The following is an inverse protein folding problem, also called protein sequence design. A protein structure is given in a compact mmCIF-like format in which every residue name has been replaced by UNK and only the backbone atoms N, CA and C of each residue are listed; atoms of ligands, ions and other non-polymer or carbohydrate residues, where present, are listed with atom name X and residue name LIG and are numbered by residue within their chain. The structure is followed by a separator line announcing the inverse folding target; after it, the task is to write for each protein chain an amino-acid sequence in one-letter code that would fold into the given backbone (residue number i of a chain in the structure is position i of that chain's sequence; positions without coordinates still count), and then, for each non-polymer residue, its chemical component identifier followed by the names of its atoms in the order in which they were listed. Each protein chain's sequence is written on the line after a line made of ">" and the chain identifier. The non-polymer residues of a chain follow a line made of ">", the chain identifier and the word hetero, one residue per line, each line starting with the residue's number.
data_IF_433404011063
#
_entry.id   IF_433404011063
#
_cell.length_a   1.000
_cell.length_b   1.000
_cell.length_c   1.000
_cell.angle_alpha   90.00
_cell.angle_beta   90.00
_cell.angle_gamma   90.00
#
_symmetry.space_group_name_H-M   'P 1'
#
loop_
_entity.id
_entity.type
_entity.pdbx_description
1 polymer ?
#
# COMPACT_ATOMS: atom_id res chain seq x y z
N UNK A 1 13.79 11.82 8.55
CA UNK A 1 12.44 11.00 8.46
C UNK A 1 12.41 9.64 9.26
N UNK A 2 11.92 9.49 9.79
CA UNK A 2 11.61 8.38 10.54
C UNK A 2 12.04 6.66 9.51
N UNK A 3 11.18 7.12 8.68
CA UNK A 3 11.34 5.77 7.46
C UNK A 3 12.65 5.87 6.98
N UNK A 4 13.63 6.64 7.13
CA UNK A 4 14.39 6.51 6.46
C UNK A 4 15.58 6.17 7.08
N UNK A 5 15.45 6.30 8.69
CA UNK A 5 15.91 5.73 9.84
C UNK A 5 16.28 4.01 10.08
N UNK A 6 14.70 3.77 9.12
CA UNK A 6 14.66 2.38 9.63
C UNK A 6 14.71 1.26 8.57
N UNK A 7 14.77 2.23 7.30
CA UNK A 7 14.59 1.30 5.97
C UNK A 7 15.59 0.05 6.05
N UNK A 8 16.13 0.06 6.50
CA UNK A 8 17.38 -1.31 6.50
C UNK A 8 16.77 -2.28 7.65
N UNK A 9 16.35 -1.83 9.15
CA UNK A 9 15.49 -3.08 9.87
C UNK A 9 14.13 -3.36 9.51
N UNK A 10 13.55 -2.41 8.77
CA UNK A 10 12.26 -2.45 7.96
C UNK A 10 12.34 -4.14 6.86
N UNK A 11 13.23 -3.98 6.49
CA UNK A 11 13.37 -5.45 5.80
C UNK A 11 13.39 -6.66 6.54
N UNK A 12 13.97 -6.36 7.95
CA UNK A 12 14.27 -7.79 8.44
C UNK A 12 12.48 -8.22 8.87
N UNK A 13 11.90 -7.01 9.27
CA UNK A 13 10.92 -6.85 9.96
C UNK A 13 9.52 -7.25 8.95
N UNK A 14 10.10 -7.20 7.74
CA UNK A 14 8.55 -7.88 6.66
C UNK A 14 9.22 -9.72 6.45
N UNK A 15 10.58 -9.53 6.20
CA UNK A 15 11.35 -10.70 5.84
C UNK A 15 11.00 -12.02 7.12
N UNK A 16 11.22 -11.76 7.99
CA UNK A 16 11.30 -11.99 9.03
C UNK A 16 9.84 -12.75 10.44
N UNK A 17 9.22 -11.56 10.58
CA UNK A 17 8.06 -11.45 11.54
C UNK A 17 6.75 -11.77 11.44
N UNK A 18 6.48 -10.90 9.93
CA UNK A 18 5.10 -11.06 9.47
C UNK A 18 5.52 -12.03 7.93
N UNK A 19 6.50 -12.81 8.00
CA UNK A 19 6.83 -13.24 6.61
C UNK A 19 5.09 -14.23 6.09
N UNK A 20 4.57 -14.47 6.94
CA UNK A 20 3.13 -15.22 6.40
C UNK A 20 2.23 -14.10 5.81
N UNK A 21 2.04 -13.23 6.50
CA UNK A 21 1.15 -12.07 5.97
C UNK A 21 1.58 -11.32 4.71
N UNK A 22 2.79 -11.58 4.96
CA UNK A 22 3.69 -10.81 3.21
C UNK A 22 3.60 -11.98 1.81
N UNK A 23 4.24 -12.82 1.87
CA UNK A 23 3.82 -13.89 1.41
C UNK A 23 2.10 -13.89 0.62
N UNK A 24 0.88 -13.98 1.77
CA UNK A 24 0.08 -13.93 1.78
C UNK A 24 -0.83 -12.58 0.33
N UNK A 25 -0.39 -11.56 1.27
CA UNK A 25 -0.44 -9.98 0.62
C UNK A 25 0.35 -10.09 -0.81
N UNK A 26 1.44 -10.49 -1.28
CA UNK A 26 2.04 -10.62 -2.47
C UNK A 26 0.94 -11.62 -3.68
N UNK A 27 0.49 -12.63 -2.50
CA UNK A 27 -0.41 -13.10 -3.29
C UNK A 27 -1.58 -12.98 -3.83
N UNK A 28 -2.31 -11.97 -3.30
CA UNK A 28 -3.60 -11.17 -3.50
C UNK A 28 -3.64 -10.07 -3.81
N UNK A 29 -2.18 -9.36 -3.67
CA UNK A 29 -2.23 -8.19 -4.48
C UNK A 29 -1.69 -8.76 -6.30
N UNK A 30 -1.08 -10.09 -6.49
CA UNK A 30 -1.03 -9.98 -7.62
C UNK A 30 -1.83 -10.39 -8.52
N UNK A 31 -2.72 -11.41 -7.92
CA UNK A 31 -4.08 -11.37 -8.64
C UNK A 31 -4.71 -10.66 -9.14
N UNK A 32 -4.38 -9.28 -8.99
CA UNK A 32 -5.55 -8.25 -9.51
C UNK A 32 -4.19 -7.57 -10.75
N UNK A 33 -2.94 -7.88 -10.91
CA UNK A 33 -2.48 -7.14 -11.66
C UNK A 33 -2.70 -8.04 -13.09
N UNK A 34 -2.54 -7.62 -14.31
CA UNK A 34 -2.69 -8.05 -15.59
C UNK A 34 -1.64 -7.56 -16.67
N UNK A 35 -0.43 -8.35 -17.46
CA UNK A 35 0.26 -7.93 -18.59
C UNK A 35 0.29 -6.88 -18.94
N UNK A 36 -0.75 -6.28 -19.08
CA UNK A 36 -1.27 -5.32 -20.22
C UNK A 36 -1.37 -3.80 -19.42
N UNK A 37 -1.63 -3.79 -17.56
CA UNK A 37 -2.07 -2.70 -16.53
C UNK A 37 -0.10 -1.70 -16.80
N UNK A 38 -0.70 -0.76 -16.47
CA UNK A 38 0.16 0.71 -16.35
C UNK A 38 -0.32 0.65 -15.11
N UNK A 39 0.94 0.54 -13.98
CA UNK A 39 0.57 0.64 -12.75
C UNK A 39 0.97 1.78 -11.87
N UNK A 40 0.46 2.53 -11.08
CA UNK A 40 1.13 3.50 -9.77
C UNK A 40 0.99 2.96 -8.72
N UNK A 41 2.48 2.54 -7.60
CA UNK A 41 2.73 2.09 -6.41
C UNK A 41 2.54 3.51 -5.98
N UNK A 42 2.30 3.50 -4.58
CA UNK A 42 2.55 4.61 -4.03
C UNK A 42 3.23 3.98 -2.27
N UNK A 43 3.72 4.80 -1.97
CA UNK A 43 4.37 4.26 -0.75
C UNK A 43 5.03 2.67 -0.64
N UNK A 44 5.62 2.58 -1.83
CA UNK A 44 6.46 1.39 -2.41
C UNK A 44 7.65 0.93 -1.56
N UNK A 45 7.85 1.58 -0.41
CA UNK A 45 9.02 1.14 0.50
C UNK A 45 10.02 0.68 0.09
N UNK A 46 10.50 -0.27 0.13
CA UNK A 46 11.91 -1.54 0.25
C UNK A 46 11.73 -2.03 -1.39
N UNK A 47 10.42 -2.40 -1.95
CA UNK A 47 10.04 -2.56 -3.12
C UNK A 47 9.23 -4.28 -3.24
N UNK A 48 8.90 -4.29 -1.83
CA UNK A 48 8.42 -5.78 -1.75
C UNK A 48 7.18 -5.93 -2.18
N UNK A 49 6.28 -5.00 -2.36
CA UNK A 49 4.80 -5.16 -3.90
C UNK A 49 5.74 -4.97 -5.33
N UNK A 50 6.42 -3.87 -5.39
CA UNK A 50 6.69 -3.35 -6.30
C UNK A 50 7.38 -4.84 -7.59
N UNK A 51 8.17 -5.46 -6.65
CA UNK A 51 8.91 -6.96 -7.59
C UNK A 51 7.34 -7.57 -7.63
N UNK A 52 6.56 -7.81 -7.07
CA UNK A 52 5.19 -8.59 -7.22
C UNK A 52 4.58 -8.52 -8.89
N UNK A 53 4.24 -7.03 -8.13
CA UNK A 53 3.86 -5.91 -9.50
C UNK A 53 4.14 -6.12 -11.04
N UNK A 54 6.01 -5.99 -11.00
CA UNK A 54 6.48 -5.66 -12.28
C UNK A 54 6.36 -7.14 -12.86
N UNK A 55 6.60 -8.52 -11.75
CA UNK A 55 6.45 -9.20 -12.96
C UNK A 55 5.91 -9.70 -13.14
N UNK A 56 4.71 -8.65 -13.33
CA UNK A 56 3.12 -9.45 -14.22
C UNK A 56 2.49 -8.09 -14.76
N UNK A 57 2.80 -6.78 -14.43
CA UNK A 57 2.22 -5.48 -15.28
C UNK A 57 2.99 -5.38 -16.83
N UNK A 58 2.71 -4.47 -17.51
CA UNK A 58 3.39 -3.42 -18.60
C UNK A 58 4.40 -2.87 -17.96
N UNK A 59 3.88 -1.59 -17.10
CA UNK A 59 5.15 -1.05 -16.51
C UNK A 59 4.37 -1.19 -15.09
N UNK A 60 5.69 -0.07 -13.90
CA UNK A 60 4.89 0.18 -13.12
C UNK A 60 5.56 1.31 -12.91
N UNK A 61 5.01 2.26 -12.47
CA UNK A 61 5.91 3.70 -11.81
C UNK A 61 5.48 3.63 -9.63
N UNK A 62 6.48 3.37 -9.21
CA UNK A 62 6.84 3.09 -7.60
C UNK A 62 7.56 3.95 -7.49
N UNK A 63 6.50 4.86 -6.35
CA UNK A 63 6.91 5.83 -5.70
C UNK A 63 6.99 5.89 -3.75
N UNK A 64 7.29 6.97 -3.26
CA UNK A 64 8.04 6.36 -1.86
C UNK A 64 7.94 8.02 -1.65
N UNK A 65 7.94 8.70 -0.23
CA UNK A 65 8.17 10.26 0.10
C UNK A 65 9.46 10.15 1.06
N UNK A 66 9.94 8.97 1.28
CA UNK A 66 11.80 8.85 1.78
C UNK A 66 12.43 8.06 0.67
N UNK A 67 13.43 9.05 0.32
CA UNK A 67 14.47 8.61 -0.76
C UNK A 67 15.26 7.62 -0.22
N UNK A 68 15.41 7.29 1.07
CA UNK A 68 16.41 6.13 1.43
C UNK A 68 15.46 4.58 1.47
N UNK A 69 14.21 5.10 1.29
CA UNK A 69 13.11 3.82 0.76
C UNK A 69 13.29 3.25 -0.62
N UNK A 70 13.09 4.21 -1.68
CA UNK A 70 13.74 4.39 -2.95
C UNK A 70 14.85 3.83 -3.43
N UNK A 71 15.88 4.33 -2.54
CA UNK A 71 17.52 3.69 -2.92
C UNK A 71 17.40 2.28 -2.61
N UNK A 72 16.55 2.02 -1.77
CA UNK A 72 16.75 0.12 -0.53
C UNK A 72 15.71 -0.52 -1.98
N UNK A 73 14.58 -0.30 -2.99
CA UNK A 73 13.50 -0.53 -3.58
C UNK A 73 14.34 -0.82 -5.11
N UNK A 74 14.82 0.19 -5.90
CA UNK A 74 15.61 0.47 -6.69
C UNK A 74 16.70 -1.27 -6.79
N UNK A 75 18.00 -1.10 -5.41
CA UNK A 75 18.33 -2.27 -5.20
C UNK A 75 17.86 -3.80 -5.22
N UNK A 76 16.55 -3.64 -4.28
CA UNK A 76 15.98 -4.80 -4.34
C UNK A 76 15.01 -5.05 -5.53
N UNK A 77 15.15 -4.36 -6.31
CA UNK A 77 13.88 -4.52 -7.54
C UNK A 77 15.15 -4.38 -8.95
N UNK A 78 16.50 -4.29 -8.76
CA UNK A 78 17.18 -4.18 -9.56
C UNK A 78 17.58 -5.13 -11.21
N UNK A 79 16.65 -6.48 -10.76
CA UNK A 79 16.09 -7.34 -12.15
C UNK A 79 15.04 -7.21 -12.89
N UNK A 80 14.38 -5.95 -12.51
CA UNK A 80 12.87 -5.82 -13.17
C UNK A 80 13.27 -4.53 -14.03
N UNK A 81 13.17 -4.36 -15.19
CA UNK A 81 13.42 -3.40 -16.55
C UNK A 81 11.75 -2.31 -16.61
N UNK A 82 11.19 -2.99 -16.13
CA UNK A 82 9.72 -2.31 -16.44
C UNK A 82 9.20 -1.45 -14.89
N UNK A 83 10.38 -1.03 -14.17
CA UNK A 83 9.82 -0.57 -13.07
C UNK A 83 10.51 1.21 -13.07
N UNK A 84 9.83 2.26 -12.90
CA UNK A 84 10.31 3.64 -12.99
C UNK A 84 10.00 3.67 -11.18
N UNK A 85 11.23 4.17 -10.37
CA UNK A 85 11.26 4.56 -9.30
C UNK A 85 11.24 6.30 -8.99
N UNK A 86 10.43 6.61 -8.26
CA UNK A 86 10.15 8.28 -8.58
C UNK A 86 10.03 8.60 -6.41
N UNK A 87 10.56 9.94 -6.32
CA UNK A 87 9.84 10.48 -4.89
C UNK A 87 8.58 11.04 -5.42
N UNK A 88 7.81 10.96 -4.66
CA UNK A 88 6.23 11.45 -4.29
C UNK A 88 5.71 11.51 -3.31
N UNK A 89 5.19 12.69 -3.22
CA UNK A 89 3.86 12.78 -2.12
C UNK A 89 2.50 11.90 -2.65
N UNK A 90 2.16 10.92 -1.54
CA UNK A 90 0.59 10.79 -2.49
C UNK A 90 -0.14 11.37 -1.93
N UNK A 91 -0.40 12.41 -1.53
CA UNK A 91 -0.99 13.65 -1.21
C UNK A 91 -1.25 14.84 -2.70
N UNK A 92 -0.81 14.82 -2.97
CA UNK A 92 -0.42 15.22 -4.21
C UNK A 92 0.87 15.47 -5.70
N UNK A 93 0.22 14.08 -6.08
CA UNK A 93 0.58 13.39 -7.26
C UNK A 93 0.91 14.56 -8.34
N UNK A 94 1.90 14.36 -9.41
CA UNK A 94 2.48 14.92 -10.39
C UNK A 94 1.46 14.52 -11.76
N UNK A 95 0.63 13.07 -11.63
CA UNK A 95 0.46 12.54 -12.84
C UNK A 95 -1.00 13.48 -13.08
N UNK A 96 -1.01 13.14 -14.39
CA UNK A 96 -2.29 13.80 -15.07
C UNK A 96 -3.72 12.89 -14.20
N UNK A 97 -4.85 13.77 -14.72
CA UNK A 97 -5.96 12.49 -14.34
C UNK A 97 -6.19 11.38 -15.20
N UNK A 98 -6.41 10.39 -14.71
CA UNK A 98 -7.22 8.99 -15.61
C UNK A 98 -5.41 8.55 -16.67
N UNK A 99 -4.31 8.22 -15.51
CA UNK A 99 -3.00 7.32 -16.04
C UNK A 99 -3.04 6.61 -15.96
N UNK A 100 -3.15 5.77 -14.91
CA UNK A 100 -2.97 4.71 -14.92
C UNK A 100 -4.26 3.47 -14.37
N UNK A 101 -4.02 2.26 -14.94
CA UNK A 101 -4.62 0.81 -15.01
C UNK A 101 -5.30 0.64 -13.63
N UNK A 102 -4.00 0.38 -13.09
CA UNK A 102 -3.87 -0.23 -11.41
C UNK A 102 -3.51 1.15 -10.54
N UNK A 103 -3.93 1.54 -9.09
CA UNK A 103 -3.27 2.21 -8.60
C UNK A 103 -3.01 1.40 -7.11
N UNK A 104 -2.22 1.55 -6.40
CA UNK A 104 -1.80 0.76 -5.18
C UNK A 104 -1.44 1.84 -4.30
N UNK A 105 -1.65 1.90 -2.46
CA UNK A 105 -1.04 2.47 -1.60
C UNK A 105 -0.96 1.00 -0.52
N UNK A 106 0.53 0.60 -0.67
CA UNK A 106 0.17 -0.64 0.58
C UNK A 106 1.13 0.17 2.13
N UNK A 107 -0.03 -0.20 3.25
CA UNK A 107 0.28 0.20 4.51
C UNK A 107 0.73 1.90 4.66
N UNK A 108 0.02 2.84 4.23
CA UNK A 108 0.27 3.94 4.05
C UNK A 108 -0.91 4.69 4.75
N UNK A 109 -2.17 4.39 4.78
CA UNK A 109 -3.56 5.24 4.44
C UNK A 109 -3.71 5.52 6.45
N UNK A 110 -2.97 4.40 7.27
CA UNK A 110 -3.22 4.50 8.40
C UNK A 110 -2.35 5.51 9.45
N UNK A 111 -1.33 5.78 8.38
CA UNK A 111 -0.11 6.55 8.94
C UNK A 111 -0.43 8.17 8.39
N UNK A 112 -1.67 8.72 7.84
CA UNK A 112 -1.54 9.75 6.83
C UNK A 112 -2.40 10.62 7.75
N UNK A 113 -2.01 12.17 7.85
CA UNK A 113 -3.02 12.88 8.51
C UNK A 113 -4.15 13.29 7.61
N UNK A 114 -4.35 13.46 6.70
CA UNK A 114 -5.65 13.43 5.90
C UNK A 114 -5.30 12.37 4.37
N UNK A 115 -5.76 11.23 5.22
CA UNK A 115 -6.19 10.01 4.53
C UNK A 115 -7.35 9.99 3.21
N UNK A 116 -8.44 10.47 3.51
CA UNK A 116 -9.42 10.83 2.52
C UNK A 116 -8.51 11.60 0.77
N UNK A 117 -7.81 13.05 1.65
CA UNK A 117 -7.18 13.40 0.29
C UNK A 117 -6.01 12.75 -0.55
N UNK A 118 -5.63 11.97 0.24
CA UNK A 118 -4.67 10.66 -0.72
C UNK A 118 -5.18 9.61 -1.35
N UNK A 119 -6.65 9.36 -0.63
CA UNK A 119 -7.51 8.70 -1.06
C UNK A 119 -8.17 9.37 -2.41
N UNK A 120 -8.74 10.61 -2.73
CA UNK A 120 -9.18 11.24 -3.44
C UNK A 120 -7.50 11.53 -4.64
N UNK A 121 -6.58 11.89 -4.30
CA UNK A 121 -5.62 11.67 -5.40
C UNK A 121 -5.54 10.32 -6.36
N UNK A 122 -5.41 9.29 -5.42
CA UNK A 122 -4.95 7.81 -5.81
C UNK A 122 -6.07 7.35 -7.09
N UNK A 123 -7.50 8.21 -6.61
CA UNK A 123 -9.05 7.54 -7.27
C UNK A 123 -8.65 8.87 -8.50
N UNK A 124 -8.15 10.00 -8.76
CA UNK A 124 -8.12 11.28 -9.59
C UNK A 124 -7.20 10.51 -10.66
N UNK A 125 -6.00 10.24 -10.32
CA UNK A 125 -4.57 9.23 -11.21
C UNK A 125 -5.21 8.03 -11.71
N UNK A 126 -6.28 7.24 -11.61
CA UNK A 126 -6.84 6.11 -11.73
C UNK A 126 -7.78 6.02 -12.55
N UNK A 127 -7.31 5.42 -13.85
CA UNK A 127 -8.02 5.40 -15.35
C UNK A 127 -9.77 5.19 -14.62
N UNK A 128 -11.24 5.45 -15.58
CA UNK A 128 -12.62 5.09 -15.63
C UNK A 128 -12.06 3.57 -15.55
N UNK A 129 -13.04 2.90 -14.91
CA UNK A 129 -12.71 1.63 -14.52
C UNK A 129 -11.99 0.70 -14.30
N UNK A 130 -10.86 1.54 -13.89
CA UNK A 130 -9.41 1.46 -13.39
C UNK A 130 -9.49 0.80 -11.50
N UNK A 131 -8.67 -0.11 -11.08
CA UNK A 131 -8.91 -0.66 -9.96
C UNK A 131 -7.81 0.31 -8.54
N UNK A 132 -8.54 0.56 -7.79
CA UNK A 132 -7.36 1.02 -6.38
C UNK A 132 -7.49 -0.07 -5.90
N UNK A 133 -5.86 -0.17 -4.89
CA UNK A 133 -5.65 -1.48 -4.35
C UNK A 133 -4.88 -1.03 -3.18
N UNK A 134 -5.91 -1.26 -1.85
CA UNK A 134 -5.16 -0.55 -0.47
C UNK A 134 -5.01 -1.22 0.45
N UNK A 135 -4.02 -2.41 0.64
CA UNK A 135 -3.13 -2.94 1.68
C UNK A 135 -3.43 -2.10 2.71
N UNK A 136 -3.62 -2.64 4.07
CA UNK A 136 -3.45 -1.70 5.19
C UNK A 136 -3.52 -3.11 6.58
N UNK A 137 -2.64 -2.68 7.06
CA UNK A 137 -2.55 -3.48 8.92
C UNK A 137 -3.58 -4.05 9.31
N UNK A 138 -4.16 -4.42 9.93
CA UNK A 138 -5.23 -4.27 10.68
C UNK A 138 -4.30 -4.49 12.48
N UNK A 139 -4.72 -3.27 12.94
CA UNK A 139 -3.99 -2.61 14.55
C UNK A 139 -5.22 -3.01 15.57
N UNK A 140 -6.21 -3.13 15.24
CA UNK A 140 -7.43 -3.52 16.39
C UNK A 140 -8.02 -5.26 15.58
N UNK A 141 -8.07 -5.91 16.45
CA UNK A 141 -8.94 -6.85 17.10
C UNK A 141 -10.18 -6.92 16.54
N UNK A 142 -11.04 -8.34 16.25
CA UNK A 142 -12.66 -8.44 15.99
C UNK A 142 -13.20 -7.88 17.25
N UNK A 143 -12.70 -7.47 18.30
CA UNK A 143 -13.38 -6.93 19.40
C UNK A 143 -12.62 -4.84 19.88
N UNK A 144 -12.38 -4.63 18.74
CA UNK A 144 -11.76 -3.07 18.78
C UNK A 144 -10.78 -3.09 19.86
N UNK A 145 -9.79 -4.03 20.25
CA UNK A 145 -8.54 -3.78 21.03
C UNK A 145 -7.94 -3.95 20.21
N UNK A 146 -6.79 -2.64 20.77
CA UNK A 146 -5.43 -2.26 20.00
C UNK A 146 -4.28 -3.84 20.14
N UNK A 147 -3.96 -3.95 19.03
CA UNK A 147 -2.97 -5.58 18.91
C UNK A 147 -2.03 -5.07 19.76
N UNK A 148 -1.09 -5.84 20.48
CA UNK A 148 -0.05 -5.98 21.19
C UNK A 148 1.26 -5.39 20.59
N UNK A 149 1.16 -6.27 19.25
CA UNK A 149 2.25 -5.65 18.44
C UNK A 149 2.28 -3.94 17.45
N UNK A 150 1.37 -3.88 17.27
CA UNK A 150 0.80 -2.05 17.81
C UNK A 150 1.27 -1.30 18.41
N UNK A 151 0.82 -1.33 19.59
CA UNK A 151 2.09 -0.74 20.53
C UNK A 151 3.60 -0.72 20.42
N UNK A 152 3.95 -1.65 20.30
CA UNK A 152 5.31 -2.10 20.16
C UNK A 152 5.99 -1.40 18.66
N UNK A 153 5.44 -1.46 17.63
CA UNK A 153 5.60 -0.47 16.58
C UNK A 153 5.38 0.64 16.46
N UNK A 154 4.28 1.22 17.37
CA UNK A 154 4.59 2.45 17.68
C UNK A 154 5.20 2.90 18.21
N UNK A 155 5.41 2.20 19.60
CA UNK A 155 6.92 2.81 20.81
C UNK A 155 8.51 2.84 19.54
N UNK A 156 8.45 2.25 18.87
CA UNK A 156 9.52 1.93 17.37
C UNK A 156 9.50 3.10 17.13
N UNK A 157 8.37 4.38 16.83
CA UNK A 157 8.36 5.48 16.15
C UNK A 157 7.62 5.63 15.05
N UNK A 158 6.65 4.30 14.93
CA UNK A 158 5.51 4.69 14.08
C UNK A 158 4.24 5.60 14.48
N UNK A 159 3.83 6.34 13.70
CA UNK A 159 2.90 7.31 14.16
C UNK A 159 1.93 6.90 13.75
N UNK A 160 1.25 6.07 14.28
CA UNK A 160 -0.54 5.39 13.80
C UNK A 160 -1.22 7.08 13.56
N UNK A 161 -2.11 7.14 12.77
CA UNK A 161 -3.14 8.04 12.67
C UNK A 161 -4.33 7.71 12.61
N UNK A 162 -4.65 6.15 12.05
CA UNK A 162 -5.64 6.27 12.05
C UNK A 162 -5.67 4.27 12.76
N UNK A 163 -6.62 3.71 13.10
CA UNK A 163 -6.91 2.46 13.91
C UNK A 163 -7.62 1.11 13.15
N UNK A 164 -7.44 0.41 12.37
CA UNK A 164 -8.59 -0.54 11.50
C UNK A 164 -8.55 -1.41 12.35
N UNK A 165 -9.85 -2.07 12.32
CA UNK A 165 -10.64 -3.43 12.66
C UNK A 165 -11.37 -3.06 10.32
N UNK A 166 -11.50 -4.87 10.14
CA UNK A 166 -11.79 -4.96 9.00
C UNK A 166 -13.00 -4.58 8.58
N UNK A 167 -13.56 -4.10 9.97
CA UNK A 167 -15.65 -3.45 9.66
C UNK A 167 -15.13 -1.83 9.63
N UNK A 168 -14.33 -1.03 10.43
CA UNK A 168 -14.10 0.02 9.92
C UNK A 168 -12.91 0.30 9.21
N UNK A 169 -12.54 -0.18 8.67
CA UNK A 169 -11.92 -0.15 6.95
C UNK A 169 -12.72 -0.10 6.30
N UNK A 170 -13.81 -1.05 6.26
CA UNK A 170 -14.63 -1.24 5.12
C UNK A 170 -15.50 0.32 4.90
N UNK A 171 -15.62 0.74 6.12
CA UNK A 171 -16.66 1.65 6.64
C UNK A 171 -15.88 2.99 5.99
N UNK A 172 -14.41 3.39 6.33
CA UNK A 172 -13.62 4.07 5.54
C UNK A 172 -13.67 4.63 4.71
N UNK A 173 -14.05 3.51 3.73
CA UNK A 173 -14.06 3.27 2.23
C UNK A 173 -15.44 4.16 1.56
N UNK A 174 -16.22 3.83 2.43
CA UNK A 174 -18.02 3.59 2.17
C UNK A 174 -17.75 5.34 2.50
N UNK A 175 -17.51 5.70 3.54
CA UNK A 175 -17.72 7.14 3.94
C UNK A 175 -16.94 8.30 2.80
N UNK A 176 -15.86 7.55 1.87
CA UNK A 176 -15.48 7.83 0.68
C UNK A 176 -16.34 8.13 -0.39
N UNK A 177 -17.27 7.13 -0.19
CA UNK A 177 -18.55 7.07 -2.04
C UNK A 177 -18.23 5.93 -2.08
N UNK A 178 -17.22 5.14 -1.96
CA UNK A 178 -17.00 3.65 -2.80
C UNK A 178 -17.54 2.87 -2.24
N UNK A 179 -19.03 2.17 -2.54
CA UNK A 179 -19.86 1.14 -2.60
C UNK A 179 -19.53 -0.10 -2.52
N UNK A 180 -18.50 -0.67 -3.68
CA UNK A 180 -18.45 -1.52 -4.45
C UNK A 180 -16.88 -2.13 -3.60
N UNK A 181 -16.73 -1.58 -2.46
CA UNK A 181 -15.18 -2.04 -1.51
C UNK A 181 -15.53 -3.79 -1.25
N UNK A 182 -14.71 -4.69 -1.39
CA UNK A 182 -14.16 -5.59 -1.88
C UNK A 182 -12.65 -5.86 -0.57
N UNK A 183 -13.01 -6.70 0.41
CA UNK A 183 -11.95 -6.64 1.65
C UNK A 183 -11.60 -8.21 1.16
N UNK A 184 -10.34 -8.52 1.21
CA UNK A 184 -9.33 -9.59 1.45
C UNK A 184 -8.51 -9.81 2.64
N UNK A 185 -8.56 -10.40 3.29
CA UNK A 185 -7.16 -10.75 4.58
C UNK A 185 -6.15 -11.97 4.07
N UNK A 186 -4.98 -10.60 4.35
CA UNK A 186 -3.92 -11.11 4.45
C UNK A 186 -3.51 -12.40 5.91
N UNK A 187 -3.70 -13.21 6.13
CA UNK A 187 -3.44 -13.79 7.48
C UNK A 187 -2.19 -14.14 7.90
N UNK A 188 -1.91 -14.07 9.07
CA UNK A 188 -0.67 -13.98 10.11
C UNK A 188 -0.80 -13.35 11.22
N UNK A 189 0.75 -13.06 11.67
CA UNK A 189 1.09 -12.74 12.98
C UNK A 189 0.23 -11.18 12.84
N UNK A 190 0.34 -10.36 12.19
CA UNK A 190 0.18 -8.67 11.40
C UNK A 190 -1.15 -8.95 10.65
N UNK A 191 -2.19 -9.51 10.50
CA UNK A 191 -2.81 -9.24 9.56
C UNK A 191 -2.89 -7.91 8.87
N UNK A 192 -3.27 -7.79 7.42
CA UNK A 192 -3.12 -6.90 6.27
C UNK A 192 -4.79 -7.55 5.53
N UNK A 193 -5.93 -6.12 5.97
CA UNK A 193 -6.74 -6.37 4.69
C UNK A 193 -6.35 -5.87 3.73
N UNK A 194 -6.62 -6.28 2.37
CA UNK A 194 -6.64 -5.28 0.99
C UNK A 194 -7.98 -5.61 0.68
N UNK A 195 -8.36 -3.96 0.53
CA UNK A 195 -9.29 -3.31 -0.46
C UNK A 195 -9.07 -3.08 -1.48
N UNK A 196 -9.92 -3.77 -2.45
CA UNK A 196 -10.12 -3.12 -3.39
C UNK A 196 -11.39 -2.64 -4.18
N UNK A 197 -11.33 -1.62 -4.95
CA UNK A 197 -12.70 -0.75 -5.28
C UNK A 197 -12.55 -0.21 -6.39
N UNK A 198 -12.96 -0.21 -7.51
CA UNK A 198 -13.52 0.96 -8.81
C UNK A 198 -13.35 2.29 -8.18
N UNK A 199 -12.75 2.78 -8.87
CA UNK A 199 -12.45 4.25 -9.30
C UNK A 199 -13.82 4.88 -9.29
N UNK A 200 -13.87 5.85 -8.42
CA UNK A 200 -15.23 6.89 -8.42
C UNK A 200 -15.68 7.84 -9.95
N UNK A 201 -16.78 8.03 -10.91
CA UNK A 201 -16.52 8.92 -11.73
C UNK A 201 -17.08 10.31 -11.41
#
# INVERSE_FOLDING_TARGET
>A
MFWDNIAGVYDIFVKVINRKTHNELKRIVGKYIESNDNVLECAAGTGMLSAVIAERCNTLVATDFAPKMIKRAEKNCSSYFNITFEYANIMSLKYPDDSFDKVIAGNVIHLLDEPLKALAELNRVCKPGGLLIIPTYMNRDKHDKKSALTDSVGKAGADFKQYFNVVSYIEFFKTAGYDDVNVELADGRIPCAVATMTKLI
#
